data_IF_311487453323
#
_entry.id   IF_311487453323
#
_cell.length_a   1.000
_cell.length_b   1.000
_cell.length_c   1.000
_cell.angle_alpha   90.00
_cell.angle_beta   90.00
_cell.angle_gamma   90.00
#
_symmetry.space_group_name_H-M   'P 1'
#
loop_
_entity.id
_entity.type
_entity.pdbx_description
1 polymer ?
#
# COMPACT_ATOMS: atom_id res chain seq x y z
N UNK A 1 23.32 -2.56 3.36
CA UNK A 1 22.96 -3.30 2.49
C UNK A 1 21.89 -3.65 2.60
N UNK A 2 21.05 -4.14 3.64
CA UNK A 2 19.54 -4.53 4.04
C UNK A 2 18.84 -3.33 4.17
N UNK A 3 19.51 -2.70 4.59
CA UNK A 3 18.53 -1.22 5.37
C UNK A 3 18.20 -0.07 3.87
N UNK A 4 19.66 0.26 3.15
CA UNK A 4 19.42 0.75 1.55
C UNK A 4 18.08 -0.09 1.10
N UNK A 5 18.71 -0.78 0.81
CA UNK A 5 17.26 -1.64 0.11
C UNK A 5 15.98 -1.51 0.83
N UNK A 6 15.68 -1.38 1.95
CA UNK A 6 14.19 -1.23 3.20
C UNK A 6 14.19 0.10 2.85
N UNK A 7 15.03 1.59 2.74
CA UNK A 7 14.56 2.46 2.48
C UNK A 7 14.10 3.01 1.08
N UNK A 8 14.62 2.21 0.33
CA UNK A 8 14.74 2.49 -0.94
C UNK A 8 12.83 2.14 -1.27
N UNK A 9 12.81 0.70 -1.12
CA UNK A 9 11.30 0.04 -0.97
C UNK A 9 10.01 0.97 -0.12
N UNK A 10 10.26 1.19 0.75
CA UNK A 10 9.82 1.88 1.82
C UNK A 10 9.19 3.44 0.78
N UNK A 11 9.95 3.97 0.21
CA UNK A 11 9.97 5.68 -0.25
C UNK A 11 9.37 5.15 -1.22
N UNK A 12 9.81 3.90 -2.32
CA UNK A 12 8.51 3.85 -3.84
C UNK A 12 7.57 3.87 -3.42
N UNK A 13 7.34 2.29 -2.42
CA UNK A 13 6.05 2.12 -1.85
C UNK A 13 5.16 3.95 -1.76
N UNK A 14 5.26 4.70 -0.91
CA UNK A 14 4.63 5.45 -0.49
C UNK A 14 4.70 7.00 -2.22
N UNK A 15 5.52 6.76 -2.57
CA UNK A 15 5.41 7.87 -3.80
C UNK A 15 4.07 7.00 -4.32
N UNK A 16 3.95 5.94 -4.57
CA UNK A 16 3.05 5.49 -5.46
C UNK A 16 1.42 5.37 -4.60
N UNK A 17 1.53 5.22 -3.10
CA UNK A 17 0.39 5.96 -2.58
C UNK A 17 -0.28 7.24 -3.05
N UNK A 18 0.97 8.29 -2.65
CA UNK A 18 0.94 9.71 -3.36
C UNK A 18 0.37 9.92 -4.71
N UNK A 19 0.82 8.89 -5.70
CA UNK A 19 0.21 8.96 -7.05
C UNK A 19 -0.76 8.49 -7.12
N UNK A 20 -1.44 7.13 -6.01
CA UNK A 20 -2.81 6.52 -6.11
C UNK A 20 -3.58 8.11 -5.74
N UNK A 21 -3.31 8.73 -4.83
CA UNK A 21 -4.40 9.84 -3.98
C UNK A 21 -4.15 10.82 -5.30
N UNK A 22 -3.79 11.04 -6.27
CA UNK A 22 -3.55 12.03 -7.07
C UNK A 22 -4.27 11.87 -8.41
N UNK A 23 -4.15 10.57 -8.61
CA UNK A 23 -4.70 9.69 -9.72
C UNK A 23 -5.62 8.94 -10.04
N UNK A 24 -5.93 8.34 -9.29
CA UNK A 24 -6.92 7.07 -8.62
C UNK A 24 -6.66 5.67 -9.03
N UNK A 25 -5.64 5.71 -9.84
CA UNK A 25 -4.60 4.44 -10.20
C UNK A 25 -4.84 3.24 -9.30
N UNK A 26 -5.26 2.15 -9.71
CA UNK A 26 -5.84 0.87 -8.68
C UNK A 26 -4.06 0.41 -8.92
N UNK A 27 -3.41 0.12 -10.23
CA UNK A 27 -2.26 -0.37 -10.13
C UNK A 27 -1.05 0.10 -9.17
N UNK A 28 -1.17 1.68 -9.05
CA UNK A 28 0.00 1.73 -7.83
C UNK A 28 -0.36 1.27 -6.40
N UNK A 29 -1.51 0.55 -5.72
CA UNK A 29 -1.99 0.24 -5.00
C UNK A 29 -1.59 -1.14 -4.67
N UNK A 30 -1.60 -1.71 -5.79
CA UNK A 30 -1.29 -2.96 -5.44
C UNK A 30 0.42 -3.05 -5.88
N UNK A 31 0.92 -2.30 -6.53
CA UNK A 31 2.53 -2.20 -6.50
C UNK A 31 2.94 -2.27 -5.24
N UNK A 32 2.61 -0.87 -4.71
CA UNK A 32 2.58 -0.06 -3.29
C UNK A 32 3.01 -1.41 -2.29
N UNK A 33 1.71 -1.92 -2.30
CA UNK A 33 1.43 -3.38 -1.24
C UNK A 33 2.56 -4.53 -1.30
N UNK A 34 2.68 -4.63 -2.84
CA UNK A 34 3.75 -5.80 -3.10
C UNK A 34 5.40 -5.14 -2.71
N UNK A 35 5.83 -4.42 -2.92
CA UNK A 35 6.67 -3.76 -2.56
C UNK A 35 7.05 -3.52 -1.01
N UNK A 36 6.00 -3.28 -0.19
CA UNK A 36 5.97 -3.09 1.45
C UNK A 36 6.12 -5.11 1.46
N UNK A 37 5.57 -5.67 0.89
CA UNK A 37 5.73 -7.22 1.36
C UNK A 37 7.54 -7.24 0.98
N UNK A 38 7.96 -7.01 -0.18
CA UNK A 38 9.21 -7.27 -0.35
C UNK A 38 9.92 -6.81 0.99
N UNK A 39 9.72 -5.50 1.58
CA UNK A 39 10.18 -4.52 2.68
C UNK A 39 10.56 -5.86 4.03
N UNK A 40 9.01 -6.77 3.95
CA UNK A 40 9.26 -7.63 5.20
C UNK A 40 10.40 -8.90 5.23
N UNK A 41 10.43 -9.52 3.75
CA UNK A 41 11.51 -10.02 3.20
C UNK A 41 12.85 -9.95 3.78
N UNK A 42 13.20 -8.59 3.61
CA UNK A 42 14.78 -8.01 4.03
C UNK A 42 14.37 -8.02 5.64
N UNK A 43 13.49 -8.43 6.35
CA UNK A 43 13.71 -7.82 7.92
C UNK A 43 13.36 -8.49 8.53
N UNK A 44 14.36 -9.91 9.00
CA UNK A 44 14.38 -10.83 9.78
C UNK A 44 13.43 -10.32 11.34
N UNK A 45 13.28 -11.61 12.06
CA UNK A 45 13.03 -11.65 13.29
C UNK A 45 13.66 -10.89 14.07
N UNK A 46 13.18 -9.49 14.64
CA UNK A 46 13.88 -9.04 15.48
C UNK A 46 14.86 -7.87 15.26
N UNK A 47 14.86 -7.65 13.84
CA UNK A 47 15.03 -5.98 13.40
C UNK A 47 14.62 -4.98 13.84
N UNK A 48 15.00 -4.12 14.20
CA UNK A 48 14.75 -2.65 14.67
C UNK A 48 13.63 -2.05 13.73
N UNK A 49 13.76 -2.35 12.33
CA UNK A 49 13.19 -1.56 11.54
C UNK A 49 11.30 -2.20 10.73
N UNK A 50 11.12 -3.53 11.48
CA UNK A 50 10.53 -4.09 11.67
C UNK A 50 9.00 -3.83 11.76
N UNK A 51 8.69 -3.01 12.65
CA UNK A 51 8.00 -2.19 13.23
C UNK A 51 7.51 -1.64 12.64
N UNK A 52 8.33 -0.65 12.04
CA UNK A 52 7.95 -0.06 10.77
C UNK A 52 7.32 -0.23 9.45
N UNK A 53 7.93 -1.82 9.16
CA UNK A 53 7.61 -1.85 7.81
C UNK A 53 6.30 -2.68 8.20
N UNK A 54 6.02 -2.71 9.09
CA UNK A 54 4.47 -3.66 9.31
C UNK A 54 3.38 -2.84 9.29
N UNK A 55 3.70 -1.68 10.01
CA UNK A 55 2.98 -0.19 10.38
C UNK A 55 2.68 0.20 8.76
N UNK A 56 3.58 0.13 7.62
CA UNK A 56 3.55 0.90 6.41
C UNK A 56 2.62 -0.51 5.70
N UNK A 57 2.63 -1.14 5.57
CA UNK A 57 1.60 -2.26 5.21
C UNK A 57 0.20 -1.73 5.44
N UNK A 58 0.23 -2.52 6.35
CA UNK A 58 -0.89 -2.10 7.49
C UNK A 58 -1.79 -0.53 6.80
N UNK A 59 -0.77 0.30 6.77
CA UNK A 59 -1.15 1.53 6.47
C UNK A 59 -1.51 1.57 4.67
N UNK A 60 -0.90 0.57 3.82
CA UNK A 60 -1.27 0.39 2.15
C UNK A 60 -2.33 -0.28 2.27
N UNK A 61 -2.73 -1.45 2.77
CA UNK A 61 -3.35 -2.13 2.92
C UNK A 61 -5.45 -1.37 3.60
N UNK A 62 -4.83 -0.72 4.38
CA UNK A 62 -6.08 0.17 4.70
C UNK A 62 -6.23 1.41 4.09
N UNK A 63 -5.76 1.79 3.40
CA UNK A 63 -6.20 2.78 1.50
C UNK A 63 -7.00 2.16 0.63
N UNK A 64 -6.25 0.92 0.09
CA UNK A 64 -7.18 -0.28 -0.40
C UNK A 64 -8.02 -0.47 -0.31
N UNK A 65 -8.36 -0.98 1.48
CA UNK A 65 -9.48 -1.61 1.05
C UNK A 65 -10.95 -0.65 1.87
N UNK A 66 -10.31 0.55 1.82
CA UNK A 66 -11.45 2.17 1.63
C UNK A 66 -11.60 2.11 0.40
N UNK A 67 -10.35 2.26 -0.35
CA UNK A 67 -10.98 2.74 -1.65
C UNK A 67 -12.15 1.89 -2.27
N UNK A 68 -11.64 0.53 -2.04
CA UNK A 68 -12.35 -0.77 -2.71
C UNK A 68 -13.74 -0.73 -2.17
N UNK A 69 -14.14 -0.77 -1.03
CA UNK A 69 -15.55 -0.43 -0.40
C UNK A 69 -16.23 0.94 -0.78
N UNK A 70 -15.06 2.23 -1.20
CA UNK A 70 -15.88 3.09 -1.92
C UNK A 70 -16.50 2.63 -3.47
N UNK A 71 -15.30 2.40 -3.78
CA UNK A 71 -15.98 1.85 -5.40
C UNK A 71 -17.10 1.06 -5.75
N UNK A 72 -17.07 -0.09 -4.70
CA UNK A 72 -17.97 -1.13 -4.95
C UNK A 72 -19.55 -0.35 -3.95
N UNK A 73 -19.16 0.21 -2.96
CA UNK A 73 -20.52 1.80 -2.61
C UNK A 73 -21.36 2.32 -3.95
N UNK A 74 -20.31 2.91 -4.15
CA UNK A 74 -20.57 3.67 -5.67
C UNK A 74 -21.24 3.22 -6.91
N UNK A 75 -21.00 2.03 -7.27
CA UNK A 75 -21.26 1.04 -8.75
C UNK A 75 -22.73 0.49 -7.76
N UNK A 76 -22.47 0.25 -7.06
CA UNK A 76 -23.79 -0.60 -6.17
C UNK A 76 -25.08 0.48 -6.34
N UNK A 77 -25.27 2.28 -5.84
CA UNK A 77 -25.43 3.04 -5.54
C UNK A 77 -26.24 3.42 -7.11
N UNK A 78 -25.37 3.10 -8.30
CA UNK A 78 -25.58 3.43 -9.70
C UNK A 78 -26.64 2.43 -10.09
N UNK A 79 -26.07 1.39 -10.25
CA UNK A 79 -27.21 0.15 -10.76
C UNK A 79 -28.68 0.19 -10.00
N UNK A 80 -28.66 0.69 -8.71
CA UNK A 80 -30.16 0.49 -8.22
C UNK A 80 -30.95 2.30 -8.68
N UNK A 81 -30.26 2.62 -9.62
CA UNK A 81 -31.05 4.13 -9.64
C UNK A 81 -30.82 3.94 -11.04
N UNK A 82 -30.90 2.70 -11.42
CA UNK A 82 -31.77 2.57 -13.35
C UNK A 82 -32.35 1.83 -13.38
#
# INVERSE_FOLDING_TARGET
GHTDRFVLLNNLANQLSTHFHRRGDDEDLDEGVVLQIETLTLCPVGHSVLPMALNNLAFQLFIRFTHQGIVTNLVQSNVRLI
#
